data_IF_707829409315
#
_entry.id   IF_707829409315
#
_cell.length_a   1.000
_cell.length_b   1.000
_cell.length_c   1.000
_cell.angle_alpha   90.00
_cell.angle_beta   90.00
_cell.angle_gamma   90.00
#
_symmetry.space_group_name_H-M   'P 1'
#
loop_
_entity.id
_entity.type
_entity.pdbx_description
1 polymer ?
#
# COMPACT_ATOMS: atom_id res chain seq x y z
N UNK A 1 13.41 -7.77 -19.95
CA UNK A 1 12.29 -8.67 -19.99
C UNK A 1 11.06 -8.45 -18.84
N UNK A 2 10.25 -8.37 -18.68
CA UNK A 2 9.66 -7.79 -17.11
C UNK A 2 9.54 -9.29 -16.50
N UNK A 3 10.03 -9.38 -15.15
CA UNK A 3 10.04 -9.94 -14.19
C UNK A 3 8.07 -10.01 -12.75
N UNK A 4 8.03 -11.17 -12.43
CA UNK A 4 7.12 -11.01 -11.34
C UNK A 4 7.33 -10.60 -10.24
N UNK A 5 7.03 -9.64 -9.53
CA UNK A 5 7.85 -9.37 -8.08
C UNK A 5 6.37 -9.85 -6.78
N UNK A 6 6.14 -10.15 -6.03
CA UNK A 6 5.66 -10.03 -4.83
C UNK A 6 5.84 -8.84 -3.93
N UNK A 7 4.64 -7.88 -3.24
CA UNK A 7 4.95 -7.19 -1.99
C UNK A 7 3.41 -7.65 -1.50
N UNK A 8 3.95 -7.87 -0.34
CA UNK A 8 2.91 -8.32 1.14
C UNK A 8 2.72 -6.56 1.56
N UNK A 9 0.95 -6.67 1.91
CA UNK A 9 1.19 -5.51 2.38
C UNK A 9 1.61 -4.79 3.70
N UNK A 10 2.17 -5.92 4.13
CA UNK A 10 2.52 -6.01 5.93
C UNK A 10 4.25 -5.10 4.96
N UNK A 11 5.32 -5.78 4.05
CA UNK A 11 5.88 -5.04 3.33
C UNK A 11 6.41 -4.09 3.32
N UNK A 12 4.99 -3.33 2.60
CA UNK A 12 5.11 -1.92 2.50
C UNK A 12 4.69 -0.93 4.30
N UNK A 13 4.16 -1.83 5.17
CA UNK A 13 3.73 -1.33 5.98
C UNK A 13 4.92 -1.08 7.73
N UNK A 14 5.84 -2.37 7.63
CA UNK A 14 6.18 -2.40 8.72
C UNK A 14 7.74 -1.73 8.99
N UNK A 15 8.83 -1.48 7.93
CA UNK A 15 10.06 -0.97 8.60
C UNK A 15 10.03 0.44 8.41
N UNK A 16 9.46 1.28 7.44
CA UNK A 16 9.65 2.57 7.02
C UNK A 16 8.38 3.39 7.70
N UNK A 17 7.39 2.80 7.92
CA UNK A 17 6.10 3.69 8.70
C UNK A 17 5.53 3.09 9.57
N UNK A 18 7.05 2.92 10.68
CA UNK A 18 6.28 2.64 12.56
C UNK A 18 5.96 3.83 13.49
N UNK A 19 5.25 5.11 12.56
CA UNK A 19 4.68 5.88 12.92
C UNK A 19 3.18 6.61 13.42
N UNK A 20 1.90 5.86 13.24
CA UNK A 20 0.50 5.77 13.35
C UNK A 20 -0.01 4.98 13.94
N UNK A 21 0.08 5.04 15.46
CA UNK A 21 -0.41 4.50 16.36
C UNK A 21 -1.68 3.82 16.47
N UNK A 22 -1.76 2.38 16.33
CA UNK A 22 -2.70 1.61 16.13
C UNK A 22 -4.15 1.49 15.32
N UNK A 23 -3.99 2.87 14.71
CA UNK A 23 -5.50 3.37 14.05
C UNK A 23 -5.96 2.89 12.85
N UNK A 24 -4.61 2.83 12.51
CA UNK A 24 -4.34 2.01 10.84
C UNK A 24 -3.65 0.72 11.01
N UNK A 25 -4.21 -0.64 10.76
CA UNK A 25 -3.80 -1.90 10.98
C UNK A 25 -3.51 -1.81 9.60
N UNK A 26 -2.62 -2.90 9.48
CA UNK A 26 -2.40 -3.96 7.90
C UNK A 26 -4.36 -4.25 7.56
N UNK A 27 -4.82 -4.65 7.77
CA UNK A 27 -6.17 -5.14 7.32
C UNK A 27 -6.92 -4.11 6.99
N UNK A 28 -6.87 -2.96 7.66
CA UNK A 28 -7.36 -1.41 6.99
C UNK A 28 -6.84 -1.15 5.38
N UNK A 29 -5.67 -1.89 4.96
CA UNK A 29 -5.07 -1.97 3.42
C UNK A 29 -6.05 -2.97 2.65
N UNK A 30 -7.06 -2.17 1.62
CA UNK A 30 -7.64 -3.60 0.31
C UNK A 30 -6.03 -3.48 -0.73
N UNK A 31 -5.80 -4.51 -1.05
CA UNK A 31 -5.00 -5.22 -1.89
C UNK A 31 -5.49 -4.57 -3.03
N UNK A 32 -6.91 -5.17 -3.19
CA UNK A 32 -7.35 -4.63 -4.46
C UNK A 32 -7.54 -3.05 -4.79
N UNK A 33 -8.03 -2.26 -4.12
CA UNK A 33 -7.06 -0.46 -4.01
C UNK A 33 -5.53 -0.38 -4.93
N UNK A 34 -4.98 -1.23 -4.16
CA UNK A 34 -3.56 -0.73 -4.71
C UNK A 34 -3.01 -1.12 -6.37
N UNK A 35 -4.28 -2.42 -6.15
CA UNK A 35 -3.83 -3.27 -7.68
C UNK A 35 -4.60 -2.28 -8.60
N UNK A 36 -5.83 -1.89 -8.48
CA UNK A 36 -6.78 -0.61 -9.25
C UNK A 36 -5.29 0.23 -9.46
N UNK A 37 -4.96 0.96 -8.38
CA UNK A 37 -4.05 2.32 -8.68
C UNK A 37 -2.38 1.70 -9.36
N UNK A 38 -2.14 0.84 -9.25
CA UNK A 38 -1.02 0.29 -9.94
C UNK A 38 -1.55 -0.50 -11.49
N UNK A 39 -2.75 -0.63 -11.70
CA UNK A 39 -2.72 -0.49 -13.21
C UNK A 39 -3.50 0.35 -13.72
N UNK A 40 -4.17 1.63 -12.86
CA UNK A 40 -4.48 2.72 -13.60
C UNK A 40 -2.65 3.60 -14.20
N UNK A 41 -1.85 3.05 -13.68
CA UNK A 41 -0.84 3.49 -13.87
C UNK A 41 0.60 2.64 -15.14
N UNK A 42 -0.85 1.77 -15.57
CA UNK A 42 -0.02 1.02 -16.80
C UNK A 42 1.01 0.19 -16.02
N UNK A 43 1.32 -0.55 -14.33
CA UNK A 43 1.63 -1.31 -13.97
C UNK A 43 0.69 -2.64 -13.61
N UNK A 44 1.37 -3.87 -14.71
CA UNK A 44 0.07 -5.10 -14.77
C UNK A 44 0.90 -5.67 -13.80
N UNK A 45 -0.83 -5.68 -12.49
CA UNK A 45 -1.00 -6.29 -11.43
C UNK A 45 -1.94 -7.04 -11.07
N UNK A 46 -1.65 -8.18 -9.81
CA UNK A 46 -3.03 -8.90 -9.39
C UNK A 46 -3.06 -8.96 -8.02
N UNK A 47 -4.18 -9.31 -6.84
CA UNK A 47 -4.26 -9.48 -5.64
C UNK A 47 -3.89 -10.94 -5.20
N UNK A 48 -2.74 -11.27 -4.59
CA UNK A 48 -2.68 -12.28 -3.99
C UNK A 48 -2.86 -12.36 -2.60
N UNK A 49 -4.44 -12.91 -2.95
CA UNK A 49 -5.35 -13.38 -1.45
C UNK A 49 -4.42 -14.91 -0.08
N UNK A 50 -3.97 -15.39 -1.03
CA UNK A 50 -3.24 -16.18 0.27
C UNK A 50 -1.91 -15.89 0.84
N UNK A 51 -1.43 -14.33 0.31
CA UNK A 51 -0.03 -13.65 0.84
C UNK A 51 -0.04 -12.92 1.61
N UNK A 52 -1.92 -12.31 1.42
CA UNK A 52 -2.25 -10.84 1.96
C UNK A 52 -1.36 -9.77 0.94
N UNK A 53 -1.63 -9.71 0.11
CA UNK A 53 -0.86 -8.94 -0.93
C UNK A 53 -1.08 -8.59 -2.48
N UNK A 54 -0.15 -8.44 -3.02
CA UNK A 54 -0.17 -8.53 -4.46
C UNK A 54 1.04 -8.55 -4.94
N UNK A 55 1.08 -9.37 -6.43
CA UNK A 55 1.97 -9.62 -7.48
C UNK A 55 2.16 -8.10 -8.34
N UNK A 56 2.96 -7.75 -8.94
CA UNK A 56 3.14 -6.87 -10.05
C UNK A 56 4.18 -7.10 -11.17
N UNK A 57 4.11 -6.39 -12.25
CA UNK A 57 5.34 -7.18 -12.95
C UNK A 57 6.02 -5.84 -13.69
N UNK A 58 7.47 -6.04 -13.06
CA UNK A 58 8.28 -4.48 -13.74
C UNK A 58 9.77 -4.60 -15.05
N UNK A 59 9.68 -3.83 -15.19
CA UNK A 59 10.91 -4.42 -16.20
C UNK A 59 12.44 -4.63 -15.55
N UNK A 60 12.51 -4.28 -13.94
CA UNK A 60 13.57 -4.46 -13.35
C UNK A 60 13.52 -4.37 -11.81
N UNK A 61 14.61 -4.72 -10.88
CA UNK A 61 14.47 -4.19 -9.59
C UNK A 61 14.08 -2.84 -9.21
N UNK A 62 14.67 -2.36 -10.10
CA UNK A 62 15.13 -0.77 -9.46
C UNK A 62 13.73 -0.22 -9.78
N UNK A 63 12.80 -0.45 -11.22
CA UNK A 63 11.11 -0.20 -11.19
C UNK A 63 10.53 -1.07 -10.15
N UNK A 64 11.17 -1.79 -9.81
CA UNK A 64 10.05 -2.91 -8.44
C UNK A 64 9.79 -2.00 -7.24
N UNK A 65 11.39 -1.49 -7.14
CA UNK A 65 11.91 -0.99 -5.53
C UNK A 65 11.15 0.74 -5.99
N UNK A 66 10.97 1.30 -7.05
CA UNK A 66 9.56 2.39 -7.23
C UNK A 66 8.11 2.38 -6.76
N UNK A 67 7.69 1.31 -7.30
CA UNK A 67 6.74 0.99 -7.11
C UNK A 67 6.53 0.33 -5.72
N UNK A 68 7.09 -0.39 -5.03
CA UNK A 68 7.39 -0.46 -3.50
C UNK A 68 7.03 0.61 -2.92
N UNK A 69 8.18 1.77 -3.06
CA UNK A 69 7.93 2.98 -2.80
C UNK A 69 6.41 3.95 -2.46
N UNK A 70 6.06 3.79 -3.73
CA UNK A 70 5.03 4.07 -4.00
C UNK A 70 4.01 3.75 -3.38
N UNK A 71 3.97 2.50 -3.29
CA UNK A 71 2.84 1.54 -2.02
C UNK A 71 2.57 2.58 -0.88
N UNK A 72 4.10 2.24 -0.14
CA UNK A 72 4.44 3.07 0.96
C UNK A 72 3.77 4.40 1.02
N UNK A 73 3.68 5.24 0.22
CA UNK A 73 3.32 6.31 -0.10
C UNK A 73 1.62 6.90 0.31
N UNK A 74 1.18 5.67 -0.54
CA UNK A 74 -0.14 5.49 -0.63
C UNK A 74 -1.02 5.36 0.45
N UNK A 75 0.16 4.13 1.45
CA UNK A 75 -0.68 3.75 2.78
C UNK A 75 -1.02 4.86 3.70
N UNK A 76 0.52 5.47 3.83
CA UNK A 76 0.72 6.93 4.64
C UNK A 76 -0.30 7.36 4.55
N UNK A 77 -0.50 8.33 3.28
CA UNK A 77 -1.24 9.11 2.70
C UNK A 77 -2.92 8.55 3.37
N UNK A 78 -3.20 7.71 3.41
CA UNK A 78 -4.61 7.09 3.97
C UNK A 78 -4.60 6.60 5.26
N UNK A 79 -3.53 6.57 6.20
CA UNK A 79 -3.56 6.56 7.47
C UNK A 79 -3.61 8.09 8.16
N UNK A 80 -2.89 8.83 7.56
CA UNK A 80 -3.08 10.30 8.02
C UNK A 80 -4.44 11.19 7.65
N UNK A 81 -5.03 10.47 6.47
CA UNK A 81 -6.36 10.76 5.70
C UNK A 81 -7.29 10.64 7.06
N UNK A 82 -7.05 9.42 7.81
CA UNK A 82 -8.23 8.23 8.51
C UNK A 82 -7.90 8.90 10.00
N UNK A 83 -6.61 9.54 10.23
CA UNK A 83 -6.75 10.33 11.51
C UNK A 83 -7.04 11.30 11.40
N UNK A 84 -7.15 12.08 10.39
CA UNK A 84 -7.21 14.28 10.03
C UNK A 84 -8.89 13.45 10.43
N UNK A 85 -9.42 12.50 9.82
CA UNK A 85 -10.89 12.52 9.63
C UNK A 85 -11.55 12.02 11.57
N UNK A 86 -10.84 11.32 11.56
CA UNK A 86 -11.02 11.03 13.10
C UNK A 86 -10.96 12.14 14.16
N UNK A 87 -9.87 13.44 13.96
CA UNK A 87 -9.74 14.07 15.32
C UNK A 87 -10.93 14.92 14.71
N UNK A 88 -11.41 15.44 13.34
CA UNK A 88 -12.27 15.96 12.98
C UNK A 88 -13.77 15.48 13.35
N UNK A 89 -13.95 14.43 13.72
CA UNK A 89 -15.37 13.72 14.40
C UNK A 89 -15.27 14.39 15.92
N UNK A 90 -14.20 14.39 16.65
CA UNK A 90 -14.18 13.75 17.43
C UNK A 90 -13.84 15.71 18.20
N UNK A 91 -13.26 16.43 17.43
CA UNK A 91 -13.64 18.11 17.57
C UNK A 91 -15.02 18.22 18.03
N UNK A 92 -15.86 18.15 17.36
CA UNK A 92 -17.20 18.05 16.86
C UNK A 92 -17.91 17.37 18.04
N UNK A 93 -17.67 16.86 19.01
CA UNK A 93 -18.55 16.23 20.54
C UNK A 93 -18.23 16.91 21.36
#
# INVERSE_FOLDING_TARGET
MAADFHASIADVADDLHRNLSDLVQVDDFNAEVVVRFLRENGIDARVDRRARGFHFMASDSMRASHVRFACVCLRASISYALEAAFWCVKAKR
#
